data_IF_493516479140
#
_entry.id   IF_493516479140
#
_cell.length_a   1.000
_cell.length_b   1.000
_cell.length_c   1.000
_cell.angle_alpha   90.00
_cell.angle_beta   90.00
_cell.angle_gamma   90.00
#
_symmetry.space_group_name_H-M   'P 1'
#
loop_
_entity.id
_entity.type
_entity.pdbx_description
1 polymer ?
#
# COMPACT_ATOMS: atom_id res chain seq x y z
N UNK A 1 47.97 -87.62 -31.97
CA UNK A 1 46.73 -87.16 -32.17
C UNK A 1 46.52 -85.60 -32.40
N UNK A 2 45.54 -85.43 -33.21
CA UNK A 2 44.50 -84.02 -33.32
C UNK A 2 43.61 -84.00 -32.60
N UNK A 3 42.75 -83.05 -32.12
CA UNK A 3 42.26 -81.62 -32.27
C UNK A 3 41.46 -81.02 -30.79
N UNK A 4 41.59 -80.06 -30.35
CA UNK A 4 41.11 -79.21 -30.72
C UNK A 4 40.92 -77.66 -29.91
N UNK A 5 41.27 -76.57 -30.45
CA UNK A 5 41.08 -75.41 -29.55
C UNK A 5 39.18 -74.84 -29.38
N UNK A 6 39.06 -74.85 -28.48
CA UNK A 6 37.33 -74.31 -29.06
C UNK A 6 38.22 -72.40 -28.86
N UNK A 7 36.98 -71.63 -30.02
CA UNK A 7 37.08 -70.50 -29.96
C UNK A 7 35.70 -70.60 -28.60
N UNK A 8 36.07 -68.94 -27.99
CA UNK A 8 34.58 -68.71 -27.04
C UNK A 8 33.71 -67.78 -28.68
N UNK A 9 32.77 -67.29 -28.55
CA UNK A 9 32.44 -66.69 -29.33
C UNK A 9 31.24 -65.44 -28.35
N UNK A 10 31.61 -64.33 -28.47
CA UNK A 10 31.11 -63.53 -27.50
C UNK A 10 30.20 -62.87 -28.22
N UNK A 11 28.36 -63.64 -27.84
CA UNK A 11 27.61 -62.35 -28.43
C UNK A 11 27.28 -61.22 -27.62
N UNK A 12 27.75 -59.89 -28.81
CA UNK A 12 27.25 -58.66 -27.91
C UNK A 12 25.92 -58.89 -28.14
N UNK A 13 25.14 -58.44 -26.91
CA UNK A 13 23.74 -57.59 -26.92
C UNK A 13 24.00 -56.03 -27.16
N UNK A 14 23.37 -55.54 -28.22
CA UNK A 14 23.16 -53.92 -28.57
C UNK A 14 21.95 -53.90 -28.18
N UNK A 15 21.57 -53.52 -26.87
CA UNK A 15 20.33 -52.57 -26.31
C UNK A 15 20.21 -51.40 -26.41
N UNK A 16 19.50 -51.12 -27.56
CA UNK A 16 18.64 -49.99 -28.04
C UNK A 16 18.39 -49.16 -27.11
N UNK A 17 18.58 -48.22 -26.54
CA UNK A 17 17.91 -47.42 -25.43
C UNK A 17 17.26 -46.23 -26.50
N UNK A 18 15.88 -46.05 -26.40
CA UNK A 18 14.74 -45.39 -27.23
C UNK A 18 14.91 -44.40 -26.42
N UNK A 19 15.46 -43.25 -27.27
CA UNK A 19 15.67 -42.23 -26.77
C UNK A 19 13.97 -41.44 -26.42
N UNK A 20 13.28 -40.91 -25.53
CA UNK A 20 12.24 -40.29 -25.23
C UNK A 20 12.01 -39.10 -25.45
N UNK A 21 12.20 -38.98 -27.10
CA UNK A 21 11.95 -37.74 -27.57
C UNK A 21 9.87 -36.84 -27.26
N UNK A 22 9.82 -36.13 -26.41
CA UNK A 22 8.60 -35.76 -26.03
C UNK A 22 8.37 -34.72 -24.58
N UNK A 23 9.42 -34.69 -24.04
CA UNK A 23 8.96 -34.06 -22.73
C UNK A 23 9.03 -32.60 -23.10
N UNK A 24 7.70 -32.08 -22.89
CA UNK A 24 7.18 -30.63 -22.97
C UNK A 24 7.80 -30.19 -21.82
N UNK A 25 9.25 -29.01 -22.16
CA UNK A 25 9.73 -28.44 -20.78
C UNK A 25 8.49 -27.38 -20.27
N UNK A 26 7.67 -28.21 -19.21
CA UNK A 26 7.04 -27.27 -18.55
C UNK A 26 8.02 -26.23 -18.09
N UNK A 27 8.12 -25.04 -18.76
CA UNK A 27 8.21 -23.67 -18.67
C UNK A 27 8.30 -23.22 -16.98
N UNK A 28 9.24 -23.11 -16.11
CA UNK A 28 8.79 -22.74 -15.01
C UNK A 28 7.94 -21.48 -14.61
N UNK A 29 7.18 -21.19 -14.09
CA UNK A 29 6.37 -19.82 -14.10
C UNK A 29 7.18 -18.67 -14.13
N UNK A 30 7.52 -17.86 -15.16
CA UNK A 30 8.59 -16.90 -14.96
C UNK A 30 7.55 -15.75 -13.65
N UNK A 31 8.67 -15.77 -12.51
CA UNK A 31 8.47 -15.27 -11.77
C UNK A 31 8.42 -13.88 -11.79
N UNK A 32 7.48 -12.92 -11.75
CA UNK A 32 6.13 -11.46 -12.01
C UNK A 32 7.45 -10.47 -11.13
N UNK A 33 8.07 -9.46 -11.75
CA UNK A 33 8.85 -8.63 -11.47
C UNK A 33 7.92 -7.49 -11.37
N UNK A 34 8.48 -6.43 -10.49
CA UNK A 34 8.16 -4.66 -10.98
C UNK A 34 8.01 -4.68 -11.98
N UNK A 35 7.29 -4.03 -13.12
CA UNK A 35 7.83 -2.98 -14.45
C UNK A 35 8.24 -1.86 -13.96
N UNK A 36 8.80 -1.28 -15.05
CA UNK A 36 9.63 -0.37 -14.85
C UNK A 36 8.79 0.97 -15.75
N UNK A 37 7.80 1.04 -15.79
CA UNK A 37 6.27 2.01 -16.66
C UNK A 37 5.41 1.56 -15.98
N UNK A 38 4.45 2.18 -15.86
CA UNK A 38 3.15 1.73 -15.69
C UNK A 38 2.05 2.51 -16.30
N UNK A 39 1.14 2.05 -16.51
CA UNK A 39 -0.41 2.47 -16.84
C UNK A 39 -1.22 1.93 -16.42
N UNK A 40 -2.39 2.92 -16.42
CA UNK A 40 -3.80 2.55 -15.86
C UNK A 40 -4.76 3.03 -15.96
N UNK A 41 -6.28 2.12 -15.97
CA UNK A 41 -7.70 2.71 -16.23
C UNK A 41 -7.93 3.04 -14.64
N UNK A 42 -8.42 4.20 -14.48
CA UNK A 42 -9.17 5.03 -13.64
C UNK A 42 -10.91 4.69 -14.11
N UNK A 43 -11.21 4.41 -12.74
CA UNK A 43 -12.92 4.65 -12.84
C UNK A 43 -13.46 6.44 -12.68
N UNK A 44 -14.43 6.42 -12.77
CA UNK A 44 -14.99 7.42 -12.24
C UNK A 44 -14.92 7.63 -10.90
N UNK A 45 -15.44 8.50 -10.10
CA UNK A 45 -15.53 8.92 -8.32
C UNK A 45 -16.49 7.53 -8.05
N UNK A 46 -15.83 6.84 -6.92
CA UNK A 46 -16.75 5.81 -6.45
C UNK A 46 -17.42 5.93 -5.41
N UNK A 47 -16.68 6.62 -4.72
CA UNK A 47 -16.84 6.82 -2.61
C UNK A 47 -16.89 8.44 -2.41
N UNK A 48 -18.06 9.07 -2.25
CA UNK A 48 -17.58 10.71 -1.60
C UNK A 48 -18.62 10.59 -0.33
N UNK A 49 -18.74 12.01 -0.17
CA UNK A 49 -19.34 12.29 1.50
C UNK A 49 -20.70 12.01 1.08
N UNK A 50 -21.26 11.57 2.02
CA UNK A 50 -22.74 11.05 2.45
C UNK A 50 -23.38 13.00 2.95
N UNK A 51 -24.96 12.81 2.72
CA UNK A 51 -25.72 13.80 2.98
C UNK A 51 -26.79 12.76 4.78
N UNK A 52 -25.97 12.44 5.20
CA UNK A 52 -26.30 12.16 6.49
C UNK A 52 -25.99 13.09 7.92
N UNK A 53 -26.07 14.05 7.64
CA UNK A 53 -25.58 14.93 9.14
C UNK A 53 -24.22 15.13 10.07
N UNK A 54 -23.45 14.75 9.01
CA UNK A 54 -22.16 14.62 9.38
C UNK A 54 -21.19 15.69 9.02
N UNK A 55 -21.85 16.23 7.94
CA UNK A 55 -20.96 17.41 6.59
C UNK A 55 -19.76 16.89 6.30
N UNK A 56 -19.66 15.61 6.35
CA UNK A 56 -18.29 16.00 5.94
C UNK A 56 -17.98 16.38 4.33
N UNK A 57 -16.86 16.86 3.49
CA UNK A 57 -16.34 17.43 2.79
C UNK A 57 -15.57 16.37 1.72
N UNK A 58 -14.65 15.61 2.09
CA UNK A 58 -14.40 14.55 1.53
C UNK A 58 -14.05 13.68 1.81
N UNK A 59 -13.50 12.69 1.35
CA UNK A 59 -13.24 10.98 1.61
C UNK A 59 -12.08 10.94 1.28
N UNK A 60 -10.88 10.78 2.09
CA UNK A 60 -9.80 10.36 1.80
C UNK A 60 -8.81 9.31 2.44
N UNK A 61 -7.35 8.92 1.82
CA UNK A 61 -6.44 8.09 2.34
C UNK A 61 -7.30 6.85 2.75
N UNK A 62 -7.27 6.32 1.91
CA UNK A 62 -8.46 5.42 2.14
C UNK A 62 -7.24 4.10 1.93
N UNK A 63 -7.53 2.94 3.45
CA UNK A 63 -6.85 2.21 3.28
C UNK A 63 -8.11 0.90 3.00
N UNK A 64 -7.39 -0.29 2.57
CA UNK A 64 -8.47 -1.26 1.88
C UNK A 64 -7.67 -2.94 1.59
N UNK A 65 -8.67 -3.57 2.40
CA UNK A 65 -8.41 -5.20 1.81
C UNK A 65 -9.51 -5.68 2.05
N UNK A 66 -9.41 -7.13 0.61
CA UNK A 66 -10.22 -7.88 0.95
C UNK A 66 -10.42 -9.35 1.62
N UNK A 67 -11.39 -9.36 2.10
CA UNK A 67 -11.69 -10.45 2.98
C UNK A 67 -12.53 -11.36 2.67
N UNK A 68 -12.79 -12.61 1.96
CA UNK A 68 -13.79 -13.52 1.96
C UNK A 68 -14.64 -13.08 0.60
N UNK A 69 -14.44 -12.34 -0.41
CA UNK A 69 -15.11 -11.71 -1.26
C UNK A 69 -15.37 -10.36 -0.98
N UNK A 70 -15.25 -9.74 0.21
CA UNK A 70 -15.66 -8.38 0.90
C UNK A 70 -14.76 -7.67 0.96
N UNK A 71 -14.85 -6.41 0.56
CA UNK A 71 -13.45 -5.49 0.86
C UNK A 71 -13.88 -4.85 1.88
N UNK A 72 -13.33 -4.24 2.69
CA UNK A 72 -12.92 -3.32 3.75
C UNK A 72 -12.11 -2.53 3.64
N UNK A 73 -12.96 -0.96 3.62
CA UNK A 73 -12.36 0.40 3.56
C UNK A 73 -12.40 1.20 4.49
N UNK A 74 -11.15 1.84 5.35
CA UNK A 74 -11.02 2.56 6.16
C UNK A 74 -10.54 3.89 5.24
N UNK A 75 -10.89 5.16 5.98
CA UNK A 75 -10.46 6.86 5.13
C UNK A 75 -10.82 7.16 6.24
N UNK A 76 -10.33 8.24 5.59
CA UNK A 76 -10.21 9.57 6.76
C UNK A 76 -11.62 10.21 6.65
N UNK A 77 -12.51 11.09 7.30
CA UNK A 77 -13.62 11.89 6.83
C UNK A 77 -12.55 13.56 6.94
N UNK A 78 -12.70 14.37 6.17
CA UNK A 78 -12.47 15.62 6.43
C UNK A 78 -13.35 16.89 5.83
N UNK A 79 -13.40 17.55 7.02
CA UNK A 79 -14.19 19.03 6.81
C UNK A 79 -13.09 20.06 7.32
N UNK A 80 -13.76 21.21 7.32
CA UNK A 80 -12.68 22.44 8.06
C UNK A 80 -12.90 22.60 9.05
N UNK A 81 -13.16 21.39 9.90
CA UNK A 81 -13.21 21.72 11.50
C UNK A 81 -12.80 20.64 11.89
N UNK A 82 -12.02 19.76 10.98
CA UNK A 82 -10.74 18.44 11.57
C UNK A 82 -11.05 17.38 10.68
N UNK A 83 -10.50 16.20 11.53
CA UNK A 83 -10.47 14.89 10.57
C UNK A 83 -10.90 13.86 11.30
N UNK A 84 -11.89 12.71 10.91
CA UNK A 84 -11.94 11.52 11.85
C UNK A 84 -11.81 10.17 10.81
N UNK A 85 -12.34 9.21 11.23
CA UNK A 85 -12.09 8.02 10.80
C UNK A 85 -13.89 7.50 10.26
N UNK A 86 -13.52 6.95 8.98
CA UNK A 86 -15.04 5.68 8.94
C UNK A 86 -14.82 4.44 8.24
N UNK A 87 -15.53 3.74 8.75
CA UNK A 87 -15.38 2.36 8.09
C UNK A 87 -16.27 1.94 6.71
N UNK A 88 -16.27 1.15 6.21
CA UNK A 88 -17.04 0.99 4.90
C UNK A 88 -16.73 -1.10 4.16
N UNK A 89 -17.85 -1.69 3.80
CA UNK A 89 -17.40 -2.25 3.68
C UNK A 89 -18.43 -2.80 2.11
N UNK A 90 -18.15 -3.97 0.63
CA UNK A 90 -18.73 -3.75 -0.14
C UNK A 90 -17.99 -5.19 -1.44
N UNK A 91 -19.00 -5.86 -1.72
CA UNK A 91 -18.57 -7.01 -2.34
C UNK A 91 -18.43 -6.20 -4.00
N UNK A 92 -18.57 -5.75 -4.32
CA UNK A 92 -18.73 -4.84 -5.69
C UNK A 92 -18.50 -3.17 -5.30
N UNK A 93 -17.41 -3.10 -6.50
CA UNK A 93 -17.42 -1.15 -6.43
C UNK A 93 -17.98 -0.86 -7.15
N UNK A 94 -19.34 -1.39 -8.02
CA UNK A 94 -20.45 -0.74 -8.56
C UNK A 94 -21.28 -0.50 -7.30
N UNK A 95 -20.95 -0.96 -6.23
CA UNK A 95 -21.84 -0.85 -4.92
C UNK A 95 -21.78 0.16 -4.18
N UNK A 96 -20.28 0.61 -3.91
CA UNK A 96 -19.35 1.35 -2.91
C UNK A 96 -20.07 2.60 -2.66
N UNK A 97 -20.29 3.50 -3.56
CA UNK A 97 -20.96 4.75 -2.94
C UNK A 97 -22.41 4.40 -2.41
N UNK A 98 -23.19 3.25 -2.19
CA UNK A 98 -24.29 3.11 -1.57
C UNK A 98 -23.55 2.49 -0.05
N UNK A 99 -22.39 1.82 -0.47
CA UNK A 99 -22.09 1.05 1.32
C UNK A 99 -22.19 1.58 2.34
N UNK A 100 -22.79 1.53 3.73
CA UNK A 100 -23.10 1.93 4.85
C UNK A 100 -21.68 2.63 5.29
N UNK A 101 -21.92 3.95 5.86
CA UNK A 101 -20.34 4.17 6.51
C UNK A 101 -20.45 4.24 8.33
N UNK A 102 -19.71 3.67 8.83
CA UNK A 102 -19.81 3.28 10.45
C UNK A 102 -18.55 4.63 10.76
N UNK A 103 -19.11 5.16 11.45
CA UNK A 103 -18.10 6.96 11.85
C UNK A 103 -17.58 5.96 13.00
N UNK A 104 -16.10 6.06 12.72
CA UNK A 104 -15.39 5.53 14.17
C UNK A 104 -15.40 6.61 14.95
N UNK A 105 -15.58 7.44 15.38
CA UNK A 105 -15.77 8.37 16.23
C UNK A 105 -17.02 8.12 17.20
N UNK A 106 -17.90 7.36 16.88
CA UNK A 106 -18.77 6.51 17.50
C UNK A 106 -18.46 5.08 18.24
N UNK A 107 -17.55 4.59 17.98
CA UNK A 107 -16.24 3.58 18.62
C UNK A 107 -15.94 4.01 20.10
N UNK A 108 -15.22 3.11 20.45
CA UNK A 108 -13.94 3.40 21.54
C UNK A 108 -12.96 4.30 20.86
N UNK A 109 -12.25 4.11 19.26
CA UNK A 109 -11.42 5.11 18.47
C UNK A 109 -11.90 6.80 19.16
N UNK A 110 -13.15 6.90 18.89
CA UNK A 110 -13.52 8.20 19.89
C UNK A 110 -13.53 9.48 18.48
N UNK A 111 -14.10 10.62 19.35
CA UNK A 111 -13.52 12.05 18.10
C UNK A 111 -12.59 12.13 19.01
N UNK A 112 -11.90 13.57 18.15
CA UNK A 112 -10.85 14.10 17.95
C UNK A 112 -10.00 13.60 16.92
N UNK A 113 -9.10 14.19 16.52
CA UNK A 113 -8.42 14.27 15.61
C UNK A 113 -7.80 12.99 15.11
N UNK A 114 -8.03 12.00 13.80
CA UNK A 114 -7.59 10.95 12.89
C UNK A 114 -7.82 10.96 12.15
N UNK A 115 -6.50 10.41 10.92
CA UNK A 115 -6.80 10.20 9.81
C UNK A 115 -5.57 9.81 9.26
N UNK A 116 -5.62 9.28 7.67
CA UNK A 116 -4.69 8.61 7.25
C UNK A 116 -4.51 6.87 8.02
N UNK A 117 -5.82 6.36 7.75
CA UNK A 117 -5.75 4.93 8.44
C UNK A 117 -4.79 4.12 6.92
N UNK A 118 -4.48 2.61 7.72
CA UNK A 118 -3.57 1.46 7.56
C UNK A 118 -4.23 0.57 8.09
N UNK A 119 -4.89 -0.13 7.30
CA UNK A 119 -5.47 -1.92 8.21
C UNK A 119 -4.48 -2.77 7.71
N UNK A 120 -4.00 -3.94 8.85
CA UNK A 120 -4.07 -4.92 8.46
C UNK A 120 -4.16 -6.30 9.77
N UNK A 121 -3.83 -7.86 9.44
CA UNK A 121 -3.71 -8.23 10.42
C UNK A 121 -2.60 -8.61 10.52
N UNK A 122 -2.32 -8.35 12.36
CA UNK A 122 -0.96 -8.71 12.94
C UNK A 122 -1.41 -10.60 13.39
N UNK A 123 -0.80 -11.52 12.37
CA UNK A 123 -1.17 -12.91 12.76
C UNK A 123 -0.68 -13.32 13.69
N UNK A 124 0.46 -12.42 15.00
CA UNK A 124 0.78 -13.12 16.03
C UNK A 124 0.24 -12.85 17.11
N UNK A 125 -0.75 -12.07 16.84
CA UNK A 125 -1.33 -11.90 18.46
C UNK A 125 -3.02 -11.83 17.75
N UNK A 126 -3.11 -12.56 16.43
CA UNK A 126 -5.15 -12.66 15.73
C UNK A 126 -5.16 -11.36 16.22
N UNK A 127 -5.21 -10.49 16.00
CA UNK A 127 -5.94 -8.95 16.20
C UNK A 127 -5.56 -8.16 14.65
N UNK A 128 -6.35 -7.84 14.17
CA UNK A 128 -6.92 -6.93 13.04
C UNK A 128 -5.77 -5.47 13.82
N UNK A 129 -4.75 -4.61 13.13
CA UNK A 129 -4.31 -3.26 13.52
C UNK A 129 -5.11 -2.51 12.60
N UNK A 130 -5.30 -1.29 13.05
CA UNK A 130 -5.82 0.06 12.31
C UNK A 130 -4.74 0.86 13.18
N UNK A 131 -4.11 1.26 12.37
CA UNK A 131 -2.33 2.58 12.14
C UNK A 131 -3.31 3.73 11.76
N UNK A 132 -2.77 4.89 11.95
CA UNK A 132 -3.19 6.17 11.81
C UNK A 132 -2.29 7.17 12.46
N UNK A 133 -2.91 8.50 12.17
CA UNK A 133 -2.32 9.63 13.00
C UNK A 133 -3.34 9.88 14.07
N UNK A 134 -2.94 10.64 14.94
CA UNK A 134 -3.55 11.56 16.00
C UNK A 134 -2.82 12.78 16.60
N UNK A 135 -1.99 13.15 15.96
CA UNK A 135 -0.69 14.22 16.40
C UNK A 135 0.38 13.06 17.11
N UNK A 136 0.47 11.68 16.98
CA UNK A 136 1.42 11.08 17.41
C UNK A 136 1.04 9.92 16.31
N UNK A 137 2.08 8.76 15.91
CA UNK A 137 2.08 7.89 15.21
C UNK A 137 0.82 6.67 16.34
N UNK A 138 -0.23 6.38 15.84
CA UNK A 138 -1.19 5.67 16.78
C UNK A 138 -1.68 4.51 15.83
N UNK A 139 -2.51 3.74 17.17
CA UNK A 139 -2.94 2.06 16.46
C UNK A 139 -4.44 2.07 17.49
N UNK A 140 -5.50 1.57 16.86
CA UNK A 140 -6.54 0.56 17.42
C UNK A 140 -6.00 -1.08 17.25
N UNK A 141 -6.83 -1.27 17.83
CA UNK A 141 -7.06 -3.34 17.68
C UNK A 141 -8.27 -4.02 17.62
N UNK A 142 -8.62 -4.89 16.82
CA UNK A 142 -9.70 -5.61 16.85
C UNK A 142 -9.51 -7.07 16.51
N UNK A 143 -10.34 -8.00 16.98
CA UNK A 143 -10.72 -9.31 16.48
C UNK A 143 -11.35 -9.53 15.64
N UNK A 144 -11.99 -8.57 14.56
CA UNK A 144 -12.94 -8.88 14.11
C UNK A 144 -13.07 -7.67 13.00
N UNK A 145 -12.96 -7.41 11.74
CA UNK A 145 -13.17 -6.75 11.12
C UNK A 145 -14.10 -6.14 10.68
N UNK A 146 -15.14 -6.93 10.38
CA UNK A 146 -16.95 -6.82 10.28
C UNK A 146 -17.63 -6.22 11.20
N UNK A 147 -16.68 -6.15 12.47
CA UNK A 147 -17.22 -5.40 13.54
C UNK A 147 -16.92 -4.10 13.69
N UNK A 148 -17.19 -2.90 13.14
CA UNK A 148 -16.84 -1.46 13.27
C UNK A 148 -16.63 -0.59 14.89
N UNK A 149 -17.41 -1.91 15.53
CA UNK A 149 -17.38 -1.03 16.92
C UNK A 149 -16.73 -1.64 17.92
N UNK A 150 -16.21 -2.59 17.43
CA UNK A 150 -14.89 -3.21 17.94
C UNK A 150 -13.59 -2.72 18.13
N UNK A 151 -13.46 -1.86 17.45
CA UNK A 151 -12.19 -1.14 17.40
C UNK A 151 -11.80 -0.17 19.04
N UNK A 152 -10.49 -1.10 19.41
CA UNK A 152 -10.01 0.12 20.78
C UNK A 152 -9.83 0.84 20.38
N UNK A 153 -9.54 1.87 22.07
CA UNK A 153 -9.37 3.45 21.92
C UNK A 153 -8.11 3.46 21.38
N UNK A 154 -7.31 4.39 21.21
CA UNK A 154 -6.29 4.53 20.76
C UNK A 154 -5.17 4.80 21.28
N UNK A 155 -3.86 3.95 21.24
CA UNK A 155 -2.89 4.00 21.49
C UNK A 155 -1.36 4.55 21.04
N UNK A 156 -0.13 5.12 21.11
CA UNK A 156 0.78 5.48 20.40
C UNK A 156 1.61 4.74 20.36
N UNK A 157 2.72 4.82 19.57
CA UNK A 157 4.02 3.94 19.48
C UNK A 157 4.89 4.57 19.66
N UNK A 158 5.01 5.84 19.62
CA UNK A 158 5.64 6.70 20.43
C UNK A 158 5.21 7.54 21.65
N UNK A 159 5.78 7.79 22.77
CA UNK A 159 5.46 8.46 23.63
C UNK A 159 5.30 10.21 23.36
N UNK A 160 6.04 10.20 22.58
CA UNK A 160 6.64 11.79 22.10
C UNK A 160 7.33 11.75 20.64
N UNK A 161 7.08 12.67 19.30
CA UNK A 161 7.86 12.72 18.39
C UNK A 161 9.00 12.64 18.79
N UNK A 162 9.53 11.55 18.02
CA UNK A 162 11.04 11.18 17.80
C UNK A 162 11.89 12.36 17.72
N UNK A 163 12.89 13.00 18.21
CA UNK A 163 13.73 14.02 18.15
C UNK A 163 14.20 14.24 16.61
N UNK A 164 14.73 13.48 15.95
CA UNK A 164 15.07 13.46 14.40
C UNK A 164 14.06 13.83 13.57
N UNK A 165 12.93 13.75 14.23
CA UNK A 165 11.29 14.33 13.66
C UNK A 165 11.54 15.58 13.58
N UNK A 166 11.58 16.03 15.07
CA UNK A 166 10.96 17.46 15.29
C UNK A 166 12.35 18.32 15.22
N UNK A 167 13.64 17.70 14.69
CA UNK A 167 14.49 18.66 14.35
C UNK A 167 14.58 19.09 12.50
N UNK A 168 14.21 18.00 11.57
CA UNK A 168 13.86 18.36 10.66
C UNK A 168 12.34 18.56 9.81
N UNK A 169 11.21 18.62 10.86
CA UNK A 169 10.02 18.90 10.06
C UNK A 169 9.79 20.27 9.68
N UNK A 170 10.47 20.96 10.19
CA UNK A 170 10.12 22.39 9.79
C UNK A 170 8.84 23.16 10.12
N UNK A 171 7.96 23.23 8.79
CA UNK A 171 6.61 23.83 8.61
C UNK A 171 5.40 23.05 8.37
N UNK A 172 6.17 21.86 8.55
CA UNK A 172 4.92 20.20 7.56
C UNK A 172 4.77 19.73 8.96
N UNK A 173 4.20 18.95 8.79
CA UNK A 173 2.96 17.84 10.01
C UNK A 173 3.75 16.42 10.17
N UNK A 174 3.78 15.94 10.84
CA UNK A 174 4.50 14.34 10.74
C UNK A 174 3.31 13.51 10.92
N UNK A 175 3.30 12.56 9.83
CA UNK A 175 1.87 12.19 9.11
C UNK A 175 1.96 11.29 8.46
N UNK A 176 1.37 10.32 7.76
CA UNK A 176 1.09 9.56 7.13
C UNK A 176 1.72 7.78 7.79
N UNK A 177 1.23 7.57 8.35
CA UNK A 177 1.97 6.56 9.47
C UNK A 177 1.80 5.02 8.92
N UNK A 178 2.69 3.83 8.11
CA UNK A 178 2.99 2.58 7.14
C UNK A 178 3.44 1.70 8.03
N UNK A 179 2.96 0.45 9.00
CA UNK A 179 3.94 -0.37 9.19
C UNK A 179 3.80 -1.29 8.02
N UNK A 180 4.89 -2.26 8.01
CA UNK A 180 5.31 -3.43 7.32
C UNK A 180 6.04 -4.04 8.26
N UNK A 181 6.01 -5.52 8.34
CA UNK A 181 6.84 -6.36 9.03
C UNK A 181 7.53 -7.54 8.01
N UNK A 182 9.07 -7.78 8.24
CA UNK A 182 9.71 -8.96 7.79
C UNK A 182 9.49 -9.96 8.67
N UNK A 183 10.09 -11.21 8.52
CA UNK A 183 10.20 -12.00 9.35
C UNK A 183 10.95 -11.92 11.05
N UNK A 184 11.54 -11.01 10.89
CA UNK A 184 12.35 -10.46 12.24
C UNK A 184 11.95 -9.32 12.75
N UNK A 185 11.56 -8.43 12.10
CA UNK A 185 11.54 -7.05 12.27
C UNK A 185 10.09 -6.29 11.97
N UNK A 186 9.20 -5.63 12.91
CA UNK A 186 8.19 -4.66 12.31
C UNK A 186 8.74 -3.44 11.90
N UNK A 187 8.77 -2.48 10.84
CA UNK A 187 8.72 -1.00 10.48
C UNK A 187 7.63 0.06 10.77
N UNK A 188 7.48 1.01 11.19
CA UNK A 188 6.95 1.88 10.77
C UNK A 188 7.16 3.10 10.14
N UNK A 189 6.87 3.31 9.13
CA UNK A 189 7.45 4.76 8.34
C UNK A 189 6.47 5.67 8.53
N UNK A 190 6.80 7.17 8.18
CA UNK A 190 6.06 8.32 8.46
C UNK A 190 6.60 9.24 7.52
N UNK A 191 5.84 10.19 7.21
CA UNK A 191 6.28 11.44 6.46
C UNK A 191 6.44 12.84 7.59
N UNK A 192 7.09 13.93 6.92
CA UNK A 192 7.13 15.15 7.80
C UNK A 192 6.56 16.78 7.20
N UNK A 193 5.86 16.11 5.91
CA UNK A 193 5.65 17.52 4.72
C UNK A 193 6.45 18.13 4.36
N UNK A 194 8.09 17.85 4.07
CA UNK A 194 9.35 18.74 4.34
C UNK A 194 10.09 17.87 3.99
N UNK A 195 10.11 16.66 3.61
CA UNK A 195 11.10 15.96 1.64
C UNK A 195 11.64 14.92 2.87
N UNK A 196 11.40 14.55 4.15
CA UNK A 196 11.67 12.90 4.47
C UNK A 196 10.71 11.96 4.81
N UNK A 197 11.20 10.96 4.77
CA UNK A 197 10.85 9.55 4.66
C UNK A 197 11.31 9.16 6.03
N UNK A 198 10.43 8.35 7.09
CA UNK A 198 11.56 8.37 8.41
C UNK A 198 11.13 6.66 8.46
N UNK A 199 11.65 6.10 9.30
CA UNK A 199 11.53 4.96 9.39
C UNK A 199 11.98 4.24 11.00
N UNK A 200 11.27 4.01 11.67
CA UNK A 200 11.67 3.12 13.21
C UNK A 200 11.13 1.53 12.70
N UNK A 201 11.72 1.05 13.93
CA UNK A 201 11.91 -0.65 13.88
C UNK A 201 11.48 -1.28 15.00
N UNK A 202 10.84 -2.35 15.41
CA UNK A 202 11.24 -3.18 16.71
C UNK A 202 10.76 -4.50 16.16
N UNK A 203 11.21 -5.54 17.22
CA UNK A 203 10.72 -6.48 16.77
C UNK A 203 9.45 -7.20 16.38
N UNK A 204 9.47 -8.03 15.63
CA UNK A 204 7.72 -8.78 15.63
C UNK A 204 7.43 -9.15 16.87
N UNK A 205 8.37 -9.88 17.52
CA UNK A 205 7.75 -10.49 19.19
C UNK A 205 7.32 -9.43 19.79
N UNK A 206 8.37 -8.34 19.78
CA UNK A 206 7.84 -6.93 20.57
C UNK A 206 6.48 -5.81 20.58
N UNK A 207 6.24 -6.10 19.01
CA UNK A 207 5.32 -5.44 18.22
C UNK A 207 3.64 -5.22 18.91
N UNK A 208 2.73 -4.22 19.03
CA UNK A 208 3.16 -3.02 18.54
C UNK A 208 4.23 -2.17 19.52
N UNK A 209 4.73 -2.63 21.01
CA UNK A 209 5.83 -1.98 21.86
C UNK A 209 7.50 -1.93 21.12
N UNK A 210 8.23 -0.60 21.99
CA UNK A 210 9.37 -0.35 21.29
C UNK A 210 9.80 -0.16 19.95
N UNK A 211 8.97 0.54 19.27
CA UNK A 211 9.44 1.09 18.69
C UNK A 211 10.40 2.22 18.27
N UNK A 212 11.35 1.69 18.07
CA UNK A 212 13.17 3.02 18.55
C UNK A 212 13.70 3.11 16.87
N UNK A 213 14.97 3.20 17.05
CA UNK A 213 15.94 3.36 16.10
C UNK A 213 15.36 4.43 14.92
N UNK A 214 15.04 5.43 14.87
CA UNK A 214 13.98 6.15 13.80
C UNK A 214 15.41 6.91 13.34
N UNK A 215 15.30 6.72 12.28
CA UNK A 215 16.13 6.85 11.01
C UNK A 215 15.57 7.60 9.75
N UNK A 216 16.16 8.48 8.94
CA UNK A 216 15.99 9.09 7.34
C UNK A 216 16.03 8.21 6.78
N UNK A 217 14.82 7.39 5.89
CA UNK A 217 15.22 6.22 5.38
C UNK A 217 15.56 7.00 3.48
N UNK A 218 14.60 8.05 3.12
CA UNK A 218 14.95 8.98 1.81
C UNK A 218 14.61 10.05 2.46
N UNK A 219 15.43 10.74 1.64
CA UNK A 219 15.02 12.55 1.63
C UNK A 219 15.27 13.01 0.38
N UNK A 220 14.42 14.45 -0.23
CA UNK A 220 14.72 15.29 -1.32
C UNK A 220 14.88 16.16 -0.71
N UNK A 221 15.68 17.54 -1.05
CA UNK A 221 15.89 18.42 -1.06
C UNK A 221 14.73 19.58 -1.22
N UNK A 222 13.70 18.75 -2.43
CA UNK A 222 12.92 19.64 -2.56
C UNK A 222 11.24 18.96 -2.02
N UNK A 223 11.23 19.39 -0.59
CA UNK A 223 9.58 18.82 -0.05
C UNK A 223 8.33 18.03 -0.82
N UNK A 224 8.49 18.44 -2.04
CA UNK A 224 7.39 18.58 -3.22
C UNK A 224 7.51 17.33 -3.99
N UNK A 225 8.93 16.74 -3.99
CA UNK A 225 9.13 15.39 -4.80
C UNK A 225 8.88 14.46 -3.79
N UNK A 226 8.84 14.49 -2.09
CA UNK A 226 8.92 13.56 -1.43
C UNK A 226 7.77 14.17 0.08
N UNK A 227 6.85 14.34 -0.69
CA UNK A 227 6.05 14.95 -0.18
C UNK A 227 5.27 14.26 1.02
N UNK A 228 4.39 13.47 0.75
CA UNK A 228 3.47 12.38 2.00
C UNK A 228 2.92 11.01 1.64
N UNK A 229 2.04 10.36 2.31
CA UNK A 229 1.43 9.30 1.82
C UNK A 229 2.25 8.41 0.87
N UNK A 230 3.11 7.80 2.24
CA UNK A 230 3.95 6.56 1.47
C UNK A 230 3.52 5.38 1.66
N UNK A 231 3.55 4.26 0.82
CA UNK A 231 3.29 2.91 0.86
C UNK A 231 4.40 1.91 1.01
N UNK A 232 4.67 0.69 1.70
CA UNK A 232 5.63 0.19 1.42
C UNK A 232 4.94 -1.50 1.24
N UNK A 233 4.99 -2.15 0.13
CA UNK A 233 5.00 -3.63 0.29
C UNK A 233 6.19 -4.58 0.21
N UNK A 234 5.92 -5.90 0.05
CA UNK A 234 6.31 -6.58 0.12
C UNK A 234 5.92 -7.42 -1.24
N UNK A 235 6.55 -7.81 -2.22
CA UNK A 235 6.62 -8.48 -3.66
C UNK A 235 6.54 -10.28 -3.39
N UNK A 236 6.65 -10.41 -2.21
CA UNK A 236 6.81 -11.48 -2.15
C UNK A 236 8.02 -12.83 -2.23
N UNK A 237 8.78 -12.09 -3.24
CA UNK A 237 9.68 -12.36 -3.71
C UNK A 237 11.20 -11.91 -3.45
N UNK A 238 11.27 -11.56 -1.94
CA UNK A 238 12.49 -10.71 -1.90
C UNK A 238 13.08 -9.31 -1.67
N UNK A 239 12.16 -8.32 -2.70
CA UNK A 239 11.93 -7.37 -3.01
C UNK A 239 10.97 -6.32 -1.72
N UNK A 240 11.07 -5.36 -2.40
CA UNK A 240 10.27 -4.30 -1.80
C UNK A 240 10.20 -3.32 -2.41
N UNK A 241 8.68 -2.58 -2.42
CA UNK A 241 7.81 -1.61 -3.58
C UNK A 241 7.55 -0.51 -2.28
N UNK A 242 8.60 0.74 -2.53
CA UNK A 242 8.08 1.90 -1.61
C UNK A 242 7.15 2.53 -3.04
N UNK A 243 5.91 3.51 -2.44
CA UNK A 243 5.68 4.46 -3.23
C UNK A 243 5.50 5.87 -2.34
N UNK A 244 6.10 6.87 -2.94
CA UNK A 244 5.73 8.11 -1.97
C UNK A 244 5.00 9.54 -2.72
N UNK A 245 3.57 10.16 -2.16
CA UNK A 245 3.01 10.85 -3.11
C UNK A 245 4.21 12.01 -3.10
N UNK A 246 4.17 13.41 -4.49
CA UNK A 246 4.54 14.21 -4.69
C UNK A 246 3.90 14.99 -5.31
N UNK A 247 3.66 16.52 -5.41
CA UNK A 247 3.39 17.68 -6.07
C UNK A 247 4.08 18.06 -6.96
N UNK A 248 3.67 17.86 -8.08
CA UNK A 248 4.14 17.75 -9.75
C UNK A 248 4.17 19.74 -9.66
N UNK A 249 4.61 20.16 -11.02
CA UNK A 249 5.28 21.41 -11.08
C UNK A 249 3.57 22.14 -11.39
N UNK A 250 2.92 21.84 -11.89
CA UNK A 250 1.85 22.27 -11.75
C UNK A 250 0.45 22.35 -10.69
N UNK A 251 1.28 21.47 -9.36
CA UNK A 251 0.21 21.96 -8.36
C UNK A 251 -0.15 20.68 -8.36
N UNK A 252 -0.44 19.32 -9.23
CA UNK A 252 -1.16 18.18 -9.28
C UNK A 252 -0.52 17.05 -8.23
N UNK A 253 -1.15 16.27 -7.60
CA UNK A 253 -0.53 15.09 -6.98
C UNK A 253 -0.36 13.59 -8.23
N UNK A 254 0.95 13.27 -7.78
CA UNK A 254 1.32 11.91 -8.52
C UNK A 254 2.10 11.00 -7.67
N UNK A 255 2.18 10.06 -7.47
CA UNK A 255 3.04 8.71 -7.06
C UNK A 255 4.22 8.75 -7.19
N UNK A 256 5.60 8.61 -6.69
CA UNK A 256 6.12 7.89 -6.99
C UNK A 256 7.01 7.09 -6.66
N UNK A 257 7.75 6.20 -7.66
CA UNK A 257 8.29 4.40 -6.78
C UNK A 257 9.68 3.96 -6.75
N UNK A 258 10.05 3.44 -5.93
CA UNK A 258 11.11 2.62 -5.81
C UNK A 258 11.47 1.40 -5.21
N UNK A 259 12.51 0.56 -5.78
CA UNK A 259 12.58 -0.76 -4.96
C UNK A 259 14.08 -1.22 -4.12
N UNK A 260 13.77 -2.09 -3.25
CA UNK A 260 14.51 -2.47 -1.82
C UNK A 260 14.85 -3.79 -2.38
N UNK A 261 15.75 -4.24 -1.73
CA UNK A 261 16.16 -5.68 -1.58
C UNK A 261 15.76 -6.10 0.48
N UNK A 262 15.78 -5.05 1.22
CA UNK A 262 15.43 -4.85 2.72
C UNK A 262 14.80 -3.53 2.79
N UNK A 263 13.87 -3.74 4.15
CA UNK A 263 12.95 -2.63 4.61
C UNK A 263 13.95 -1.45 5.29
N UNK A 264 15.13 -2.14 5.62
CA UNK A 264 16.09 -1.33 6.03
C UNK A 264 17.33 -0.52 5.01
N UNK A 265 17.26 -1.13 3.89
CA UNK A 265 18.42 -1.10 3.02
C UNK A 265 17.96 0.41 2.34
N UNK A 266 18.86 0.58 1.30
CA UNK A 266 18.51 1.38 0.12
C UNK A 266 17.19 1.66 -0.44
N UNK A 267 16.86 2.75 -1.17
CA UNK A 267 15.98 2.46 -2.27
C UNK A 267 16.37 3.28 -3.42
N UNK A 268 16.44 2.30 -4.30
CA UNK A 268 16.18 2.45 -5.71
C UNK A 268 15.47 3.12 -6.62
N UNK A 269 15.72 3.78 -7.52
CA UNK A 269 14.39 4.49 -8.38
C UNK A 269 14.11 3.45 -9.03
N UNK A 270 12.38 3.85 -8.95
CA UNK A 270 11.59 2.08 -10.27
C UNK A 270 11.12 3.61 -11.06
N UNK A 271 9.54 4.40 -11.07
CA UNK A 271 9.38 5.18 -11.61
C UNK A 271 8.79 6.76 -10.78
N UNK A 272 9.76 7.17 -10.90
CA UNK A 272 10.23 8.71 -9.56
C UNK A 272 9.98 9.62 -10.44
N UNK A 273 9.79 9.96 -11.72
CA UNK A 273 10.05 11.53 -12.37
C UNK A 273 8.25 11.66 -12.86
N UNK A 274 7.82 12.99 -12.96
CA UNK A 274 6.41 13.02 -14.16
C UNK A 274 6.69 12.30 -14.98
N UNK A 275 7.18 12.48 -16.07
CA UNK A 275 7.49 11.77 -17.16
C UNK A 275 7.24 10.04 -17.12
N UNK A 276 7.83 9.30 -15.55
CA UNK A 276 7.98 8.36 -15.51
C UNK A 276 7.09 7.94 -14.26
N UNK A 277 6.16 8.03 -14.06
CA UNK A 277 5.21 8.00 -12.88
C UNK A 277 5.21 6.62 -12.51
N UNK A 278 5.08 6.24 -10.90
CA UNK A 278 3.99 5.42 -10.41
C UNK A 278 2.63 5.56 -11.12
N UNK A 279 2.19 6.54 -10.44
CA UNK A 279 0.93 7.09 -11.33
C UNK A 279 0.69 8.08 -11.11
N UNK A 280 0.15 8.69 -12.44
CA UNK A 280 -0.21 10.44 -12.62
C UNK A 280 -0.92 10.32 -13.38
N UNK A 281 -1.43 12.15 -13.80
CA UNK A 281 -2.72 12.35 -15.06
C UNK A 281 -2.00 12.00 -16.54
N UNK A 282 -0.72 11.91 -16.42
CA UNK A 282 -0.07 11.22 -18.07
C UNK A 282 0.15 10.15 -18.30
N UNK A 283 -0.21 8.86 -16.91
CA UNK A 283 -0.62 7.62 -17.25
C UNK A 283 -1.44 6.78 -16.70
N UNK A 284 -2.27 7.79 -16.29
CA UNK A 284 -3.94 7.25 -15.83
C UNK A 284 -5.16 7.85 -16.93
N UNK A 285 -5.31 6.42 -17.73
CA UNK A 285 -6.19 6.60 -18.79
C UNK A 285 -7.96 6.61 -18.22
N UNK A 286 -8.75 7.75 -18.51
CA UNK A 286 -10.45 7.73 -17.96
C UNK A 286 -11.21 7.01 -19.00
N UNK A 287 -11.80 6.03 -19.17
CA UNK A 287 -13.32 6.17 -19.84
C UNK A 287 -14.11 7.40 -19.65
N UNK A 288 -13.81 7.98 -20.79
CA UNK A 288 -15.02 9.42 -20.91
C UNK A 288 -14.18 10.02 -19.58
N UNK A 289 -14.56 11.76 -19.69
CA UNK A 289 -13.65 13.00 -19.09
C UNK A 289 -13.33 12.38 -17.74
N UNK A 290 -12.01 12.87 -17.39
CA UNK A 290 -11.34 12.86 -16.62
C UNK A 290 -11.90 13.42 -15.41
N UNK A 291 -12.28 12.81 -13.93
CA UNK A 291 -12.93 13.79 -13.32
C UNK A 291 -11.73 14.48 -12.01
N UNK A 292 -10.11 14.28 -11.98
CA UNK A 292 -9.42 14.49 -11.56
C UNK A 292 -8.04 14.69 -12.22
N UNK A 293 -7.26 15.56 -12.04
CA UNK A 293 -5.69 15.52 -12.48
C UNK A 293 -5.05 14.72 -11.47
N UNK A 294 -5.25 14.89 -10.07
CA UNK A 294 -4.69 14.79 -9.14
C UNK A 294 -4.79 13.35 -8.47
N UNK A 295 -3.31 12.31 -8.68
CA UNK A 295 -3.54 10.93 -8.21
C UNK A 295 -2.85 10.95 -6.73
N UNK A 296 -4.07 11.18 -5.74
CA UNK A 296 -3.19 11.60 -4.63
C UNK A 296 -3.63 9.95 -3.58
N UNK A 297 -3.12 10.38 -2.25
CA UNK A 297 -2.85 9.76 -1.38
C UNK A 297 -4.28 8.22 -1.39
N UNK A 298 -3.42 7.07 -1.55
CA UNK A 298 -4.27 5.37 -1.66
C UNK A 298 -3.46 4.33 -0.96
N UNK A 299 -3.88 3.24 -1.21
CA UNK A 299 -3.93 2.29 -1.28
C UNK A 299 -3.48 0.73 -2.19
N UNK A 300 -3.11 0.15 -2.33
CA UNK A 300 -2.92 -1.67 -3.08
C UNK A 300 -4.22 -2.03 -2.45
N UNK A 301 -4.88 -2.78 -3.18
CA UNK A 301 -5.95 -3.30 -2.97
C UNK A 301 -5.36 -4.94 -2.63
N UNK A 302 -5.41 -4.71 -1.25
CA UNK A 302 -4.27 -6.36 -0.81
C UNK A 302 -5.45 -7.64 -0.62
N UNK A 303 -5.05 -9.01 -0.71
CA UNK A 303 -5.95 -9.83 -0.75
C UNK A 303 -4.99 -10.65 0.17
N UNK A 304 -3.56 -10.74 0.49
CA UNK A 304 -2.68 -11.25 1.70
C UNK A 304 -2.59 -9.84 2.65
N UNK A 305 -3.53 -10.24 3.75
CA UNK A 305 -3.99 -8.93 4.65
C UNK A 305 -2.72 -8.88 5.72
N UNK A 306 -1.90 -9.25 5.81
CA UNK A 306 -1.08 -10.03 7.06
C UNK A 306 -0.10 -8.75 7.37
N UNK A 307 0.46 -8.36 8.34
CA UNK A 307 1.71 -7.48 8.40
C UNK A 307 2.54 -7.70 7.45
N UNK A 308 2.58 -8.99 6.56
CA UNK A 308 4.17 -8.39 5.65
C UNK A 308 3.16 -7.76 4.53
N UNK A 309 2.48 -7.00 4.38
CA UNK A 309 1.85 -5.77 2.98
C UNK A 309 2.39 -6.39 1.86
N UNK A 310 2.33 -7.80 1.35
CA UNK A 310 2.23 -8.23 0.55
C UNK A 310 1.49 -8.18 -0.49
N UNK A 311 1.95 -7.79 -1.90
CA UNK A 311 1.17 -7.91 -3.24
C UNK A 311 1.71 -8.71 -4.38
N UNK A 312 0.67 -8.75 -5.48
CA UNK A 312 0.90 -8.96 -6.42
C UNK A 312 1.67 -8.00 -7.35
N UNK A 313 2.72 -7.92 -7.62
CA UNK A 313 3.30 -7.48 -8.90
C UNK A 313 2.35 -7.08 -10.62
N UNK A 314 1.38 -8.16 -10.47
CA UNK A 314 0.07 -8.41 -11.66
C UNK A 314 -0.93 -7.96 -11.23
N UNK A 315 -1.59 -7.40 -12.51
CA UNK A 315 -2.90 -6.69 -12.01
C UNK A 315 -3.62 -6.04 -11.07
N UNK A 316 -2.30 -4.83 -10.73
CA UNK A 316 -2.49 -4.28 -9.63
C UNK A 316 -3.55 -3.31 -9.77
N UNK A 317 -4.32 -2.64 -8.42
CA UNK A 317 -5.73 -2.31 -8.03
C UNK A 317 -5.28 -1.53 -7.05
N UNK A 318 -5.53 0.15 -7.21
CA UNK A 318 -5.13 0.78 -6.49
C UNK A 318 -6.28 2.06 -5.95
N UNK A 319 -6.71 1.85 -4.52
CA UNK A 319 -7.76 2.87 -4.36
C UNK A 319 -7.24 4.11 -4.03
N UNK A 320 -7.50 5.50 -4.50
CA UNK A 320 -7.17 6.55 -4.62
C UNK A 320 -8.24 7.72 -4.19
N UNK A 321 -7.56 8.67 -3.67
CA UNK A 321 -8.40 10.13 -3.45
C UNK A 321 -8.00 10.66 -4.80
N UNK A 322 -8.55 11.40 -5.12
CA UNK A 322 -9.53 12.74 -6.21
C UNK A 322 -9.41 13.59 -6.33
N UNK A 323 -9.90 14.99 -6.83
CA UNK A 323 -10.53 15.72 -6.46
C UNK A 323 -10.72 16.91 -7.96
N UNK A 324 -12.29 17.33 -8.03
CA UNK A 324 -12.48 18.29 -9.28
C UNK A 324 -11.40 19.32 -9.50
N UNK A 325 -10.68 19.11 -10.62
CA UNK A 325 -9.27 20.28 -10.95
C UNK A 325 -9.77 21.26 -10.90
N UNK A 326 -10.75 21.81 -10.66
CA UNK A 326 -11.63 22.68 -11.02
C UNK A 326 -12.08 23.35 -9.28
N UNK A 327 -12.04 22.74 -8.60
CA UNK A 327 -12.47 22.98 -6.76
C UNK A 327 -11.29 23.60 -6.76
N UNK A 328 -11.93 25.02 -5.99
CA UNK A 328 -11.53 26.18 -5.27
C UNK A 328 -11.62 25.78 -3.58
N UNK A 329 -10.80 26.97 -2.57
CA UNK A 329 -11.30 26.91 -0.87
C UNK A 329 -9.77 25.93 0.02
N UNK A 330 -10.00 26.13 0.99
CA UNK A 330 -9.44 25.82 1.82
C UNK A 330 -9.07 24.37 1.94
N UNK A 331 -7.89 23.60 1.87
CA UNK A 331 -7.46 22.08 1.24
C UNK A 331 -8.18 20.70 2.31
N UNK A 332 -8.53 21.33 3.53
CA UNK A 332 -8.98 20.11 4.68
C UNK A 332 -10.76 20.74 4.09
N UNK A 333 -11.51 21.35 3.17
CA UNK A 333 -12.24 21.57 2.29
C UNK A 333 -12.94 20.99 1.26
N UNK A 334 -12.15 20.61 0.79
CA UNK A 334 -12.12 19.75 -0.82
C UNK A 334 -12.48 18.85 -0.93
N UNK A 335 -13.80 18.68 -1.88
CA UNK A 335 -14.29 17.48 -2.41
C UNK A 335 -13.57 16.33 -2.72
N UNK A 336 -12.78 15.98 -1.99
CA UNK A 336 -12.13 14.54 -2.31
C UNK A 336 -13.21 13.34 -2.46
N UNK A 337 -12.80 12.78 -3.12
CA UNK A 337 -13.49 11.58 -3.54
C UNK A 337 -12.51 9.84 -3.83
N UNK A 338 -12.66 9.01 -3.56
CA UNK A 338 -12.30 7.64 -4.09
C UNK A 338 -12.74 6.89 -5.65
N UNK A 339 -12.05 7.04 -6.11
CA UNK A 339 -11.26 6.38 -7.12
C UNK A 339 -10.52 5.20 -6.79
N UNK A 340 -10.75 4.12 -8.44
CA UNK A 340 -9.68 3.04 -8.51
C UNK A 340 -9.07 2.60 -9.71
N UNK A 341 -7.84 2.81 -9.57
CA UNK A 341 -6.93 2.54 -10.52
C UNK A 341 -6.76 1.19 -10.69
N UNK A 342 -6.98 0.67 -12.29
CA UNK A 342 -6.54 -0.67 -12.48
C UNK A 342 -5.37 -0.76 -13.71
N UNK A 343 -4.14 -1.78 -13.35
CA UNK A 343 -3.57 -1.53 -13.98
C UNK A 343 -3.49 -2.37 -15.57
N UNK A 344 -3.26 -1.38 -16.82
CA UNK A 344 -3.39 -1.46 -18.16
C UNK A 344 -2.14 -2.05 -19.02
N UNK A 345 -1.18 -2.12 -17.93
CA UNK A 345 0.22 -2.45 -18.90
C UNK A 345 0.50 -4.15 -17.79
N UNK A 346 -0.38 -4.79 -17.10
CA UNK A 346 0.55 -5.45 -16.51
C UNK A 346 0.75 -6.90 -17.32
N UNK A 347 2.16 -7.38 -17.02
CA UNK A 347 2.97 -8.67 -17.71
C UNK A 347 2.19 -10.19 -17.68
N UNK A 348 1.65 -9.89 -16.40
CA UNK A 348 1.01 -11.03 -15.99
C UNK A 348 -0.48 -10.65 -14.99
#
# INVERSE_FOLDING_TARGET
MKPFSFLAASALFAAAYAVPHGGSIKQLPRRATLPKSFEWSSTGPLIGPKSDGHDVQGIKDPSIVKVDGTYHVFASTAKADGYNLVYLSFSDFNKAGSATFHYLDETPIGAGYRAAPQVFYFEPQKLWYLVYQNGNAAYSTNPDISDPSGWSAPKNFFDATPSIITENIGKGSWVDMWTICDASDCYLFSSDDNGHLYRSQTSVANFPEGMDNTAIALEDANPNNLFEASNVYSTGDGQYLLIVEAIGSTGQRYFRSWSASSLAGEWSPLADSEENAFASAQNVHFNGTAWTKSISHGEMVRSQVDQTMTISPCKMQYLYQGVDPTATGDYNSMPWKLGLLNQANSAC
#
